data_IF_330868623140
#
_entry.id   IF_330868623140
#
_cell.length_a   1.000
_cell.length_b   1.000
_cell.length_c   1.000
_cell.angle_alpha   90.00
_cell.angle_beta   90.00
_cell.angle_gamma   90.00
#
_symmetry.space_group_name_H-M   'P 1'
#
loop_
_entity.id
_entity.type
_entity.pdbx_description
1 polymer ?
#
# COMPACT_ATOMS: atom_id res chain seq x y z
N UNK A 1 11.89 -8.78 -15.95
CA UNK A 1 11.41 -7.20 -16.46
C UNK A 1 11.03 -6.73 -15.66
N UNK A 2 11.45 -5.53 -15.15
CA UNK A 2 10.99 -4.79 -14.20
C UNK A 2 10.08 -3.76 -14.76
N UNK A 3 8.78 -3.05 -14.92
CA UNK A 3 7.82 -2.27 -15.10
C UNK A 3 7.56 -0.99 -14.14
N UNK A 4 7.68 0.03 -14.59
CA UNK A 4 7.47 1.23 -14.43
C UNK A 4 6.17 1.11 -14.22
N UNK A 5 5.61 1.30 -12.59
CA UNK A 5 3.77 1.94 -12.54
C UNK A 5 3.75 3.03 -13.65
N UNK A 6 2.03 2.96 -13.76
CA UNK A 6 1.54 3.99 -14.43
C UNK A 6 1.56 5.60 -13.53
N UNK A 7 1.73 6.33 -13.72
CA UNK A 7 1.75 7.86 -13.10
C UNK A 7 0.86 7.98 -12.52
N UNK A 8 1.29 8.59 -11.28
CA UNK A 8 0.02 8.66 -10.08
C UNK A 8 -0.81 10.14 -10.64
N UNK A 9 -2.40 9.85 -11.57
CA UNK A 9 -2.86 11.06 -12.09
C UNK A 9 -4.29 10.75 -11.93
N UNK A 10 -5.43 11.29 -12.14
CA UNK A 10 -6.76 11.42 -12.48
C UNK A 10 -7.15 10.45 -13.71
N UNK A 11 -6.07 9.75 -14.91
CA UNK A 11 -6.24 9.52 -15.37
C UNK A 11 -6.25 7.43 -15.56
N UNK A 12 -7.23 6.86 -15.96
CA UNK A 12 -7.46 5.30 -15.68
C UNK A 12 -7.18 4.51 -17.26
N UNK A 13 -6.30 3.21 -17.02
CA UNK A 13 -6.25 2.79 -18.03
C UNK A 13 -7.25 1.78 -18.83
N UNK A 14 -7.67 2.06 -19.87
CA UNK A 14 -8.73 1.53 -21.14
C UNK A 14 -9.56 -0.06 -19.79
N UNK A 15 -8.44 -0.51 -19.98
CA UNK A 15 -8.96 -1.89 -19.58
C UNK A 15 -9.50 -1.66 -17.94
N UNK A 16 -9.01 -0.82 -16.90
CA UNK A 16 -9.85 -0.78 -15.92
C UNK A 16 -11.16 0.14 -15.65
N UNK A 17 -10.99 1.32 -16.90
CA UNK A 17 -12.49 1.64 -17.17
C UNK A 17 -13.37 1.24 -17.88
N UNK A 18 -13.44 0.36 -18.87
CA UNK A 18 -14.35 -0.43 -19.38
C UNK A 18 -14.18 -1.87 -19.95
N UNK A 19 -12.96 -2.70 -19.65
CA UNK A 19 -13.08 -4.07 -19.61
C UNK A 19 -12.85 -5.04 -18.17
N UNK A 20 -13.22 -4.19 -16.87
CA UNK A 20 -12.87 -5.34 -15.94
C UNK A 20 -13.96 -6.66 -15.92
N UNK A 21 -13.09 -7.55 -15.37
CA UNK A 21 -14.35 -8.86 -16.02
C UNK A 21 -14.80 -8.86 -17.56
N UNK A 22 -14.08 -8.61 -18.42
CA UNK A 22 -14.82 -8.56 -19.88
C UNK A 22 -14.79 -10.10 -20.25
N UNK A 23 -15.90 -10.32 -20.73
CA UNK A 23 -15.65 -12.09 -21.18
C UNK A 23 -15.53 -11.74 -22.33
N UNK A 24 -13.83 -13.04 -22.49
CA UNK A 24 -13.50 -12.88 -23.75
C UNK A 24 -14.41 -13.70 -24.92
N UNK A 25 -14.01 -12.87 -26.27
CA UNK A 25 -15.23 -12.73 -27.59
C UNK A 25 -16.40 -12.11 -26.98
N UNK A 26 -16.81 -11.07 -26.22
CA UNK A 26 -17.98 -10.46 -26.07
C UNK A 26 -18.22 -9.13 -25.77
N UNK A 27 -17.70 -8.56 -26.92
CA UNK A 27 -17.24 -6.72 -26.76
C UNK A 27 -18.54 -6.16 -25.79
N UNK A 28 -18.02 -5.32 -25.09
CA UNK A 28 -18.49 -4.65 -24.22
C UNK A 28 -19.32 -5.26 -22.49
N UNK A 29 -18.64 -6.63 -22.56
CA UNK A 29 -19.25 -7.81 -21.34
C UNK A 29 -18.58 -6.78 -20.07
N UNK A 30 -17.65 -6.24 -19.87
CA UNK A 30 -16.80 -5.23 -19.12
C UNK A 30 -17.37 -4.50 -18.02
N UNK A 31 -16.94 -4.13 -16.79
CA UNK A 31 -17.25 -3.28 -16.31
C UNK A 31 -16.34 -2.39 -16.28
N UNK A 32 -16.99 -1.08 -15.74
CA UNK A 32 -15.72 0.10 -15.15
C UNK A 32 -15.39 0.08 -13.75
N UNK A 33 -14.16 -0.11 -13.86
CA UNK A 33 -13.82 -0.48 -11.90
C UNK A 33 -14.12 1.22 -11.39
N UNK A 34 -13.94 2.93 -12.18
CA UNK A 34 -13.99 3.90 -11.42
C UNK A 34 -15.66 4.30 -11.75
N UNK A 35 -16.09 3.81 -12.33
CA UNK A 35 -17.85 4.25 -11.73
C UNK A 35 -18.38 2.86 -10.79
N UNK A 36 -17.84 1.61 -10.47
CA UNK A 36 -17.92 0.58 -9.34
C UNK A 36 -17.94 1.50 -8.33
N UNK A 37 -16.23 1.66 -7.96
CA UNK A 37 -16.24 2.12 -7.25
C UNK A 37 -16.43 3.20 -6.24
N UNK A 38 -17.21 4.44 -7.34
CA UNK A 38 -18.55 5.42 -6.91
C UNK A 38 -19.43 4.82 -6.35
N UNK A 39 -20.14 4.21 -7.08
CA UNK A 39 -21.53 3.01 -6.69
C UNK A 39 -21.14 2.79 -5.12
N UNK A 40 -20.00 2.01 -5.40
CA UNK A 40 -20.00 1.43 -3.69
C UNK A 40 -19.66 2.81 -2.35
N UNK A 41 -18.97 3.80 -2.95
CA UNK A 41 -19.12 4.73 -2.09
C UNK A 41 -20.61 5.01 -1.64
N UNK A 42 -21.23 5.17 -2.61
CA UNK A 42 -23.08 5.80 -2.07
C UNK A 42 -23.55 4.65 -1.99
N UNK A 43 -23.00 2.84 -1.97
CA UNK A 43 -24.17 2.45 -1.66
C UNK A 43 -23.44 1.43 -0.05
N UNK A 44 -22.40 2.07 0.22
CA UNK A 44 -22.02 1.72 1.56
C UNK A 44 -21.69 3.06 3.04
N UNK A 45 -22.62 3.98 2.01
CA UNK A 45 -22.72 5.32 2.40
C UNK A 45 -21.81 6.08 2.91
N UNK A 46 -20.87 6.15 2.55
CA UNK A 46 -19.88 7.61 2.78
C UNK A 46 -20.48 8.51 2.71
N UNK A 47 -19.54 9.93 3.18
CA UNK A 47 -20.40 10.94 3.79
C UNK A 47 -19.45 11.80 2.43
N UNK A 48 -19.69 12.72 2.28
CA UNK A 48 -19.26 13.74 0.61
C UNK A 48 -17.73 13.94 1.26
N UNK A 49 -17.01 13.95 0.25
CA UNK A 49 -15.85 14.22 0.22
C UNK A 49 -15.29 16.05 0.70
N UNK A 50 -16.40 16.38 0.97
CA UNK A 50 -16.73 17.97 1.35
C UNK A 50 -16.56 18.04 3.09
N UNK A 51 -16.85 16.70 3.87
CA UNK A 51 -17.01 16.31 5.24
C UNK A 51 -15.98 15.80 5.36
N UNK A 52 -14.99 14.84 4.70
CA UNK A 52 -13.44 14.93 4.85
C UNK A 52 -12.85 15.60 4.89
N UNK A 53 -12.85 16.60 3.96
CA UNK A 53 -11.71 18.07 3.74
C UNK A 53 -11.54 18.24 5.45
N UNK A 54 -12.57 18.90 5.73
CA UNK A 54 -12.76 18.86 7.58
C UNK A 54 -11.75 18.27 8.72
N UNK A 55 -12.34 17.08 8.30
CA UNK A 55 -11.44 16.11 9.31
C UNK A 55 -9.79 15.96 9.04
N UNK A 56 -8.96 16.04 8.05
CA UNK A 56 -7.53 16.63 7.80
C UNK A 56 -6.92 17.86 7.84
N UNK A 57 -8.38 19.15 8.43
CA UNK A 57 -7.87 20.30 8.65
C UNK A 57 -8.01 20.64 7.18
N UNK A 58 -8.51 20.81 6.14
CA UNK A 58 -8.79 21.42 4.91
C UNK A 58 -9.69 22.26 5.35
N UNK A 59 -10.07 23.71 4.59
CA UNK A 59 -11.38 24.79 5.08
C UNK A 59 -12.61 23.01 4.07
N UNK A 60 -13.45 23.64 4.47
CA UNK A 60 -15.26 23.02 4.44
C UNK A 60 -15.15 24.48 3.09
N UNK A 61 -15.35 23.76 2.00
CA UNK A 61 -15.72 24.32 0.47
C UNK A 61 -16.71 24.81 0.53
N UNK A 62 -17.31 26.16 0.33
CA UNK A 62 -18.55 26.42 0.32
C UNK A 62 -19.10 26.77 -1.11
N UNK A 63 -18.21 26.69 -1.88
CA UNK A 63 -18.14 26.69 -3.75
C UNK A 63 -17.28 25.60 -4.19
N UNK A 64 -17.35 25.24 -5.43
CA UNK A 64 -16.46 24.49 -6.20
C UNK A 64 -15.13 25.32 -6.42
N UNK A 65 -15.29 27.02 -6.95
CA UNK A 65 -14.30 27.62 -6.44
C UNK A 65 -12.86 27.24 -5.63
N UNK A 66 -13.35 27.07 -4.58
CA UNK A 66 -12.89 26.83 -3.07
C UNK A 66 -11.51 25.72 -3.12
N UNK A 67 -12.38 24.79 -3.90
CA UNK A 67 -11.70 23.35 -4.21
C UNK A 67 -9.84 23.43 -5.07
N UNK A 68 -9.79 24.71 -5.76
CA UNK A 68 -8.63 25.25 -6.46
C UNK A 68 -7.33 24.83 -5.85
N UNK A 69 -6.94 25.18 -4.59
CA UNK A 69 -5.66 24.62 -3.61
C UNK A 69 -5.39 23.74 -4.13
N UNK A 70 -6.55 22.39 -3.33
CA UNK A 70 -5.86 20.90 -4.00
C UNK A 70 -6.35 20.25 -5.38
N UNK A 71 -7.29 20.92 -5.66
CA UNK A 71 -7.69 20.00 -7.49
C UNK A 71 -6.98 21.10 -8.14
N UNK A 72 -6.87 20.71 -9.48
CA UNK A 72 -6.53 21.60 -10.64
C UNK A 72 -7.70 22.40 -11.36
N UNK A 73 -7.59 23.27 -11.57
CA UNK A 73 -8.66 24.19 -12.23
C UNK A 73 -9.41 23.08 -13.55
N UNK A 74 -9.10 22.56 -13.99
CA UNK A 74 -9.67 22.03 -15.31
C UNK A 74 -10.54 20.79 -14.72
N UNK A 75 -10.22 20.25 -13.67
CA UNK A 75 -11.17 19.31 -12.62
C UNK A 75 -12.22 20.22 -12.13
N UNK A 76 -12.33 21.27 -11.19
CA UNK A 76 -12.94 21.84 -10.44
C UNK A 76 -14.19 22.38 -11.44
N UNK A 77 -13.45 22.64 -12.99
CA UNK A 77 -14.52 23.32 -14.06
C UNK A 77 -15.04 22.31 -14.16
N UNK A 78 -14.64 20.62 -14.35
CA UNK A 78 -15.56 19.38 -14.97
C UNK A 78 -16.58 19.19 -13.46
N UNK A 79 -16.04 19.14 -12.50
CA UNK A 79 -17.23 18.86 -11.11
C UNK A 79 -18.33 19.86 -11.32
N UNK A 80 -17.77 21.14 -11.86
CA UNK A 80 -18.58 22.22 -11.76
C UNK A 80 -20.27 21.95 -12.86
N UNK A 81 -19.49 21.03 -13.69
CA UNK A 81 -20.86 20.64 -14.57
C UNK A 81 -21.69 18.93 -14.23
N UNK A 82 -20.99 18.19 -13.44
CA UNK A 82 -21.44 16.98 -12.93
C UNK A 82 -22.24 16.97 -11.23
N UNK A 83 -21.78 17.81 -10.85
CA UNK A 83 -22.51 18.09 -9.28
C UNK A 83 -22.86 19.01 -9.38
N UNK A 84 -24.53 19.35 -8.64
CA UNK A 84 -25.20 20.27 -8.41
C UNK A 84 -24.89 21.08 -7.34
N UNK A 85 -23.81 21.06 -6.04
CA UNK A 85 -23.71 21.35 -5.26
C UNK A 85 -22.17 20.87 -4.87
N UNK A 86 -21.34 21.62 -4.12
CA UNK A 86 -19.98 21.21 -3.87
C UNK A 86 -19.96 20.19 -2.93
N UNK A 87 -20.97 19.95 -1.81
CA UNK A 87 -21.37 19.13 -0.84
C UNK A 87 -21.93 17.48 -1.18
N UNK A 88 -22.10 17.61 -2.72
CA UNK A 88 -22.68 15.93 -2.93
C UNK A 88 -21.20 16.04 -3.99
N UNK A 89 -20.37 16.04 -3.85
CA UNK A 89 -18.95 15.10 -4.70
C UNK A 89 -18.99 13.98 -3.73
N UNK A 90 -18.69 12.89 -4.92
CA UNK A 90 -18.38 11.57 -4.24
C UNK A 90 -17.03 11.73 -3.48
N UNK A 91 -16.59 10.87 -2.20
CA UNK A 91 -15.34 11.29 -1.72
C UNK A 91 -14.39 10.81 -2.52
N UNK A 92 -14.44 8.83 -3.24
CA UNK A 92 -13.55 8.67 -3.89
C UNK A 92 -13.26 9.71 -5.31
N UNK A 93 -14.25 10.42 -6.19
CA UNK A 93 -13.70 11.29 -7.12
C UNK A 93 -13.21 12.43 -6.43
N UNK A 94 -13.29 13.00 -5.08
CA UNK A 94 -12.67 13.60 -4.86
C UNK A 94 -11.10 13.71 -4.34
N UNK A 95 -10.96 12.54 -3.29
CA UNK A 95 -9.38 11.93 -3.84
C UNK A 95 -8.69 11.54 -4.59
N UNK A 96 -9.76 11.14 -5.38
CA UNK A 96 -8.39 11.24 -7.02
C UNK A 96 -8.33 12.59 -8.02
N UNK A 97 -8.99 13.52 -7.01
CA UNK A 97 -8.89 14.62 -8.31
C UNK A 97 -8.11 15.70 -7.37
N UNK A 98 -7.56 15.25 -5.93
CA UNK A 98 -6.95 16.14 -5.24
C UNK A 98 -5.05 15.60 -5.81
N UNK A 99 -3.84 16.69 -6.05
CA UNK A 99 -3.10 17.32 -6.40
C UNK A 99 -1.94 16.15 -5.44
N UNK A 100 -1.43 15.31 -5.59
CA UNK A 100 -0.54 14.18 -4.42
C UNK A 100 0.28 15.57 -3.56
N UNK A 101 0.75 14.93 -2.11
CA UNK A 101 1.44 15.60 -1.86
C UNK A 101 2.89 15.18 -2.43
N UNK A 102 4.01 16.17 -1.64
CA UNK A 102 5.00 15.63 -2.15
C UNK A 102 5.91 14.54 -2.00
N UNK A 103 6.23 13.85 -2.57
CA UNK A 103 7.04 12.47 -2.67
C UNK A 103 5.65 11.33 -2.38
N UNK A 104 4.43 11.26 -2.48
CA UNK A 104 3.47 10.75 -2.27
C UNK A 104 2.75 10.64 -3.33
N UNK A 105 1.54 9.57 -3.88
CA UNK A 105 1.00 9.32 -4.73
C UNK A 105 -0.82 9.75 -4.57
N UNK A 106 -0.94 10.59 -3.11
CA UNK A 106 -2.39 10.71 -2.94
C UNK A 106 -1.98 12.10 -2.56
N UNK A 107 -2.99 12.90 -2.70
CA UNK A 107 -3.24 14.20 -1.68
C UNK A 107 -3.83 14.37 -0.53
N UNK A 108 -3.96 15.10 0.43
CA UNK A 108 -3.86 15.09 2.03
C UNK A 108 -4.73 14.62 2.53
N UNK A 109 -6.62 14.54 1.68
CA UNK A 109 -7.34 13.30 2.19
C UNK A 109 -7.34 12.04 2.14
N UNK A 110 -6.83 11.74 1.07
CA UNK A 110 -6.38 10.59 0.60
C UNK A 110 -4.85 9.49 1.26
N UNK A 111 -4.50 10.72 1.66
CA UNK A 111 -2.69 10.51 2.77
C UNK A 111 -3.03 10.02 3.93
N UNK A 112 -4.73 10.94 4.13
CA UNK A 112 -4.60 11.44 5.92
C UNK A 112 -5.39 9.66 6.38
N UNK A 113 -6.54 9.30 5.77
CA UNK A 113 -7.55 8.50 5.68
C UNK A 113 -6.73 7.49 5.88
N UNK A 114 -5.52 6.86 5.14
CA UNK A 114 -4.80 5.89 4.84
C UNK A 114 -3.70 5.99 6.09
N UNK A 115 -2.95 7.08 6.37
CA UNK A 115 -2.16 7.12 7.58
C UNK A 115 -3.13 6.77 8.88
N UNK A 116 -4.22 7.24 9.10
CA UNK A 116 -4.90 6.70 10.23
C UNK A 116 -5.76 5.39 10.29
N UNK A 117 -5.94 5.05 9.43
CA UNK A 117 -6.07 3.30 8.88
C UNK A 117 -5.31 2.26 9.27
N UNK A 118 -3.62 3.27 8.66
CA UNK A 118 -2.61 2.10 9.14
C UNK A 118 -1.72 2.06 10.84
N UNK A 119 -2.15 3.49 11.47
CA UNK A 119 -1.99 3.97 12.53
C UNK A 119 -2.88 2.93 13.53
N UNK A 120 -3.88 2.93 13.18
CA UNK A 120 -5.36 1.98 13.76
C UNK A 120 -4.37 0.67 13.68
N UNK A 121 -4.22 -0.02 12.68
CA UNK A 121 -4.04 -1.09 12.78
C UNK A 121 -3.09 -1.74 13.40
N UNK A 122 -2.00 -0.82 13.41
CA UNK A 122 -0.80 -0.76 13.84
C UNK A 122 -0.91 -0.95 15.45
N UNK A 123 -1.43 0.11 15.96
CA UNK A 123 -1.66 0.13 17.51
C UNK A 123 -2.93 -0.73 17.98
N UNK A 124 -4.01 -0.80 17.58
CA UNK A 124 -5.17 -1.45 18.03
C UNK A 124 -4.44 -3.37 17.74
N UNK A 125 -3.74 -3.20 16.72
CA UNK A 125 -3.22 -4.78 17.01
C UNK A 125 -2.55 -5.90 17.82
N UNK A 126 -2.81 -6.42 18.90
CA UNK A 126 -2.34 -6.89 20.22
C UNK A 126 -1.14 -7.58 19.77
N UNK A 127 -1.26 -8.13 18.79
CA UNK A 127 -0.20 -9.18 17.99
C UNK A 127 0.46 -8.53 17.05
N UNK A 128 0.54 -7.15 16.68
CA UNK A 128 1.57 -6.29 15.77
C UNK A 128 2.76 -6.95 16.33
N UNK A 129 3.65 -7.26 15.39
CA UNK A 129 4.91 -7.71 15.58
C UNK A 129 5.86 -6.76 16.19
N UNK A 130 5.75 -5.94 16.53
CA UNK A 130 6.38 -4.52 17.41
C UNK A 130 6.00 -4.15 18.83
N UNK A 131 4.87 -4.64 18.81
CA UNK A 131 3.87 -4.56 20.36
C UNK A 131 4.42 -6.04 21.33
N UNK A 132 4.51 -5.46 22.88
CA UNK A 132 4.54 -6.27 23.63
C UNK A 132 3.56 -5.90 24.70
N UNK A 133 2.49 -6.75 24.29
CA UNK A 133 1.43 -7.00 25.16
C UNK A 133 1.39 -8.40 26.48
N UNK A 134 0.94 -7.79 27.71
CA UNK A 134 0.92 -9.35 28.10
C UNK A 134 0.28 -10.23 27.79
N UNK A 135 0.53 -11.78 28.09
CA UNK A 135 -0.03 -12.80 27.53
C UNK A 135 0.44 -12.99 25.58
N UNK A 136 1.09 -12.63 25.31
CA UNK A 136 1.76 -12.35 23.51
C UNK A 136 2.59 -13.09 23.51
N UNK A 137 2.76 -13.96 23.04
CA UNK A 137 4.14 -14.40 22.26
C UNK A 137 5.15 -13.09 21.40
N UNK A 138 5.42 -12.26 21.63
CA UNK A 138 6.07 -11.06 21.13
C UNK A 138 7.25 -11.62 20.95
N UNK A 139 8.26 -11.07 19.80
CA UNK A 139 9.23 -11.38 19.61
C UNK A 139 10.29 -10.80 20.37
N UNK A 140 11.70 -11.57 20.32
CA UNK A 140 12.87 -11.14 21.51
C UNK A 140 13.41 -10.09 20.35
N UNK A 141 14.21 -9.41 21.44
CA UNK A 141 14.64 -7.59 20.89
C UNK A 141 15.33 -8.36 19.64
N UNK A 142 16.41 -9.77 19.42
CA UNK A 142 17.23 -10.10 17.98
C UNK A 142 16.25 -10.67 16.95
N UNK A 143 14.93 -10.98 16.92
CA UNK A 143 13.95 -11.60 16.10
C UNK A 143 13.67 -10.27 15.74
N UNK A 144 12.97 -9.13 16.21
CA UNK A 144 12.59 -8.19 16.07
C UNK A 144 13.84 -7.39 15.06
N UNK A 145 14.59 -6.94 15.37
CA UNK A 145 15.82 -6.47 14.58
C UNK A 145 16.27 -7.96 13.13
N UNK A 146 15.40 -8.81 13.13
CA UNK A 146 15.86 -9.25 11.80
C UNK A 146 14.61 -9.20 10.91
N UNK A 147 13.29 -8.95 11.36
CA UNK A 147 12.25 -8.24 11.03
C UNK A 147 12.19 -6.96 10.17
N UNK A 148 12.81 -5.94 10.85
CA UNK A 148 13.24 -4.33 10.85
C UNK A 148 14.01 -4.83 9.51
N UNK A 149 14.75 -5.67 9.45
CA UNK A 149 16.20 -5.43 8.29
C UNK A 149 15.99 -6.43 7.10
N UNK A 150 14.44 -7.39 7.18
CA UNK A 150 14.79 -8.13 6.28
C UNK A 150 13.75 -7.21 4.84
N UNK A 151 14.47 -6.89 3.80
CA UNK A 151 13.41 -6.02 2.52
C UNK A 151 12.96 -7.36 2.02
N UNK A 152 11.95 -6.79 1.31
CA UNK A 152 11.14 -7.49 -0.12
C UNK A 152 11.71 -8.25 -1.01
N UNK A 153 12.97 -7.54 -1.27
CA UNK A 153 13.92 -7.88 -2.38
C UNK A 153 14.72 -9.32 -1.73
N UNK A 154 14.76 -8.89 -0.68
CA UNK A 154 15.54 -10.88 0.18
C UNK A 154 14.44 -11.68 -0.29
N UNK A 155 13.19 -11.55 0.64
CA UNK A 155 11.79 -12.48 -0.31
C UNK A 155 11.56 -12.87 -1.02
N UNK A 156 11.90 -12.08 -2.61
CA UNK A 156 11.86 -11.96 -3.95
C UNK A 156 13.29 -13.02 -4.21
N UNK A 157 14.61 -13.13 -3.48
CA UNK A 157 15.54 -13.87 -4.25
C UNK A 157 15.18 -15.30 -3.73
N UNK A 158 14.60 -15.04 -1.91
CA UNK A 158 14.51 -16.44 -1.51
C UNK A 158 13.46 -17.52 -2.12
N UNK A 159 12.43 -16.44 -3.24
CA UNK A 159 11.53 -17.66 -3.32
C UNK A 159 11.83 -17.59 -4.86
N UNK A 160 12.66 -16.96 -5.47
CA UNK A 160 12.67 -16.81 -6.72
C UNK A 160 14.05 -17.73 -7.38
N UNK A 161 13.93 -18.92 -7.71
CA UNK A 161 14.93 -19.57 -8.54
C UNK A 161 16.17 -19.42 -9.73
N UNK A 162 17.01 -19.20 -9.35
CA UNK A 162 18.05 -18.81 -10.41
C UNK A 162 18.18 -16.86 -10.35
N UNK A 163 17.65 -16.62 -9.61
CA UNK A 163 17.17 -15.03 -9.26
C UNK A 163 18.83 -14.25 -8.75
N UNK A 164 20.03 -14.27 -9.10
CA UNK A 164 21.30 -14.11 -8.50
C UNK A 164 21.06 -12.32 -8.08
N UNK A 165 20.18 -11.18 -8.81
CA UNK A 165 20.45 -9.79 -8.34
C UNK A 165 19.15 -9.52 -8.14
N UNK A 166 19.10 -8.68 -7.44
CA UNK A 166 17.88 -7.80 -7.59
C UNK A 166 17.36 -6.26 -6.97
N UNK A 167 16.64 -5.22 -7.43
CA UNK A 167 16.57 -4.30 -6.77
C UNK A 167 16.94 -4.31 -5.39
N UNK A 168 17.69 -3.40 -4.63
CA UNK A 168 17.87 -3.10 -3.28
C UNK A 168 16.16 -2.62 -2.56
N UNK A 169 15.93 -1.90 -3.34
CA UNK A 169 14.36 -1.13 -2.73
C UNK A 169 13.57 -1.54 -4.23
N UNK A 170 12.75 -2.89 -4.05
CA UNK A 170 11.80 -3.38 -5.27
C UNK A 170 10.46 -2.27 -5.31
N UNK A 171 10.73 -1.23 -4.45
CA UNK A 171 9.44 -0.44 -4.86
C UNK A 171 9.90 0.70 -5.52
N UNK A 172 11.41 1.07 -5.79
CA UNK A 172 11.95 2.11 -7.10
C UNK A 172 12.51 1.73 -7.89
N UNK A 173 12.23 2.25 -9.20
CA UNK A 173 12.07 1.58 -10.41
C UNK A 173 13.81 1.51 -10.79
N UNK A 174 14.06 3.04 -10.07
CA UNK A 174 15.63 2.95 -10.47
C UNK A 174 16.84 3.18 -9.14
N UNK A 175 16.36 2.11 -8.44
CA UNK A 175 17.23 1.21 -7.39
C UNK A 175 18.21 0.21 -7.97
N UNK A 176 19.75 0.47 -7.54
CA UNK A 176 20.68 -0.07 -7.74
C UNK A 176 20.36 -1.62 -7.13
N UNK A 177 21.14 -2.50 -8.43
CA UNK A 177 20.68 -3.92 -8.83
C UNK A 177 21.98 -4.38 -7.58
N UNK A 178 21.66 -5.58 -7.02
CA UNK A 178 22.35 -6.18 -5.69
C UNK A 178 22.50 -7.62 -5.72
N UNK A 179 23.53 -8.24 -5.90
CA UNK A 179 23.45 -9.52 -5.63
C UNK A 179 22.41 -10.23 -4.53
N UNK A 180 21.76 -10.96 -4.56
CA UNK A 180 20.94 -11.46 -3.58
C UNK A 180 21.60 -11.73 -2.27
N UNK A 181 22.92 -12.08 -2.24
CA UNK A 181 23.76 -12.82 -1.19
C UNK A 181 24.33 -11.58 -0.47
N UNK A 182 24.19 -10.39 -0.92
CA UNK A 182 24.76 -9.18 -0.12
C UNK A 182 23.48 -8.65 0.54
N UNK A 183 22.20 -9.07 0.39
CA UNK A 183 21.03 -8.76 1.02
C UNK A 183 21.49 -9.49 2.63
N UNK A 184 20.77 -8.59 3.69
CA UNK A 184 20.71 -9.25 5.25
C UNK A 184 19.54 -10.14 4.90
N UNK A 185 19.98 -11.21 5.86
CA UNK A 185 19.20 -12.57 6.20
C UNK A 185 17.64 -12.54 6.98
N UNK A 186 16.91 -12.99 6.21
CA UNK A 186 15.70 -12.85 6.60
C UNK A 186 15.31 -13.82 7.54
N UNK A 187 13.89 -13.29 8.23
CA UNK A 187 13.96 -14.58 9.65
C UNK A 187 13.38 -16.09 9.40
N UNK A 188 12.95 -16.21 7.98
CA UNK A 188 13.41 -17.57 7.66
C UNK A 188 14.62 -18.32 7.85
N UNK A 189 15.36 -17.97 6.95
CA UNK A 189 16.05 -18.58 7.56
C UNK A 189 17.31 -18.48 8.50
N UNK A 190 16.99 -17.12 9.57
CA UNK A 190 17.52 -17.67 10.58
C UNK A 190 17.16 -18.32 11.64
N UNK A 191 15.61 -18.54 11.38
CA UNK A 191 14.82 -19.87 12.44
C UNK A 191 15.31 -21.09 11.78
N UNK A 192 15.71 -21.41 10.78
CA UNK A 192 16.25 -22.68 9.82
C UNK A 192 17.49 -23.34 10.56
N UNK A 193 18.37 -21.99 10.32
CA UNK A 193 19.71 -21.53 11.29
C UNK A 193 19.61 -22.26 12.50
N UNK A 194 18.78 -21.88 13.06
CA UNK A 194 18.36 -22.13 14.62
C UNK A 194 17.98 -23.27 14.68
N UNK A 195 17.56 -23.56 14.00
CA UNK A 195 16.67 -25.48 14.15
C UNK A 195 17.98 -26.30 13.64
N UNK A 196 18.88 -26.14 12.94
CA UNK A 196 19.93 -26.62 12.22
C UNK A 196 21.07 -26.92 13.02
N UNK A 197 21.42 -25.53 14.22
CA UNK A 197 22.46 -25.44 15.24
C UNK A 197 21.95 -25.91 16.27
N UNK A 198 20.72 -26.19 16.83
CA UNK A 198 20.38 -27.25 17.64
C UNK A 198 20.18 -28.16 17.73
N UNK A 199 20.18 -28.93 16.61
CA UNK A 199 20.33 -30.32 15.92
C UNK A 199 21.43 -30.27 16.22
N UNK A 200 23.07 -29.82 15.42
CA UNK A 200 24.27 -29.88 15.80
C UNK A 200 24.86 -30.21 16.97
N UNK A 201 23.84 -29.48 17.51
CA UNK A 201 24.55 -29.41 19.24
C UNK A 201 24.05 -30.17 20.04
N UNK A 202 23.03 -30.81 19.92
CA UNK A 202 22.60 -32.45 19.77
C UNK A 202 23.60 -33.53 19.32
N UNK A 203 23.86 -33.13 18.46
CA UNK A 203 25.13 -34.13 18.04
C UNK A 203 26.67 -33.93 18.46
N UNK A 204 26.94 -32.95 19.12
CA UNK A 204 28.13 -32.59 19.60
C UNK A 204 28.13 -32.90 20.76
N UNK A 205 27.11 -32.89 21.43
CA UNK A 205 26.80 -33.56 23.05
C UNK A 205 26.51 -34.80 23.04
N UNK A 206 26.41 -36.12 21.98
CA UNK A 206 26.50 -37.23 22.07
C UNK A 206 28.13 -37.82 21.87
N UNK A 207 28.89 -36.70 21.53
CA UNK A 207 30.23 -37.11 20.73
C UNK A 207 31.71 -36.72 21.69
N UNK A 208 30.99 -35.99 22.52
CA UNK A 208 32.23 -35.36 23.95
C UNK A 208 31.99 -36.41 25.24
N UNK A 209 30.96 -37.84 25.01
CA UNK A 209 30.66 -38.33 26.36
C UNK A 209 31.49 -39.89 26.04
N UNK A 210 32.32 -40.23 25.32
CA UNK A 210 32.95 -41.33 25.01
C UNK A 210 34.23 -41.28 25.72
#
# INVERSE_FOLDING_TARGET
MQHAAMKADNEFSFPIRNQIFETRGQPGSGADLVAVNIMRGRDVGLAAYNEYRTMVGLKKAATFDDLKSEIDASNVEALKRIYEDVNDIDLYTGIMLEKPLEGAAVGPTGGFIIAEQFSALKRGDRFYYENRVRGTNSLKPGELNIVRRTALAKLVCANTPGMDNVPKDVFKLDSERVPCSSLPESMFEHSRLLQERDKAWFTRLCYISN
#
